data_IF_101167333959
#
_entry.id   IF_101167333959
#
_cell.length_a   1.000
_cell.length_b   1.000
_cell.length_c   1.000
_cell.angle_alpha   90.00
_cell.angle_beta   90.00
_cell.angle_gamma   90.00
#
_symmetry.space_group_name_H-M   'P 1'
#
loop_
_entity.id
_entity.type
_entity.pdbx_description
1 polymer ?
#
# COMPACT_ATOMS: atom_id res chain seq x y z
N UNK A 1 -7.21 -6.73 -17.82
CA UNK A 1 -7.07 -7.93 -17.15
C UNK A 1 -5.81 -8.50 -17.55
N UNK A 2 -4.63 -8.89 -16.59
CA UNK A 2 -3.28 -8.95 -16.83
C UNK A 2 -3.74 -10.83 -16.83
N UNK A 3 -4.03 -11.35 -17.44
CA UNK A 3 -3.68 -13.29 -17.66
C UNK A 3 -2.59 -13.47 -17.80
N UNK A 4 -2.12 -14.19 -16.75
CA UNK A 4 -1.12 -14.91 -17.11
C UNK A 4 0.05 -13.69 -16.91
N UNK A 5 0.36 -12.46 -16.31
CA UNK A 5 1.70 -11.87 -15.88
C UNK A 5 2.62 -12.61 -15.20
N UNK A 6 2.82 -13.73 -15.20
CA UNK A 6 3.59 -14.21 -14.40
C UNK A 6 5.11 -13.89 -14.09
N UNK A 7 5.61 -12.57 -14.94
CA UNK A 7 6.72 -11.79 -14.26
C UNK A 7 6.14 -10.23 -13.51
N UNK A 8 4.70 -10.10 -13.46
CA UNK A 8 4.46 -9.08 -12.81
C UNK A 8 4.39 -8.84 -11.31
N UNK A 9 5.43 -8.86 -10.71
CA UNK A 9 6.01 -8.77 -8.87
C UNK A 9 5.80 -7.43 -8.09
N UNK A 10 5.32 -6.81 -8.93
CA UNK A 10 4.90 -5.23 -8.69
C UNK A 10 3.96 -4.29 -9.53
N UNK A 11 2.90 -3.53 -9.04
CA UNK A 11 2.20 -2.73 -9.53
C UNK A 11 2.23 -1.56 -8.57
N UNK A 12 2.28 -0.14 -9.59
CA UNK A 12 1.23 0.94 -8.94
C UNK A 12 -0.09 1.54 -9.40
N UNK A 13 -0.96 1.63 -8.83
CA UNK A 13 -2.34 2.21 -8.64
C UNK A 13 -2.08 3.96 -8.40
N UNK A 14 -2.21 4.58 -9.86
CA UNK A 14 -2.22 6.00 -9.53
C UNK A 14 -3.51 6.75 -8.99
N UNK A 15 -3.48 7.52 -8.31
CA UNK A 15 -4.55 8.27 -7.68
C UNK A 15 -5.64 8.65 -8.44
N UNK A 16 -5.08 9.19 -9.83
CA UNK A 16 -6.44 9.07 -10.42
C UNK A 16 -7.13 8.24 -11.06
N UNK A 17 -6.91 7.05 -10.46
CA UNK A 17 -8.16 5.72 -10.86
C UNK A 17 -9.26 5.68 -10.08
N UNK A 18 -10.24 5.51 -10.68
CA UNK A 18 -11.46 5.77 -10.33
C UNK A 18 -12.55 4.75 -10.26
N UNK A 19 -11.76 3.48 -10.27
CA UNK A 19 -12.26 2.27 -10.50
C UNK A 19 -11.55 0.84 -11.02
N UNK A 20 -11.35 -0.48 -10.56
CA UNK A 20 -10.33 -1.05 -11.34
C UNK A 20 -11.57 -2.33 -11.04
N UNK A 21 -11.31 -2.99 -12.54
CA UNK A 21 -12.55 -4.08 -13.12
C UNK A 21 -12.07 -5.34 -12.14
N UNK A 22 -13.50 -6.58 -12.30
CA UNK A 22 -13.46 -7.88 -11.63
C UNK A 22 -12.06 -8.70 -12.33
N UNK A 23 -11.34 -9.15 -11.25
CA UNK A 23 -10.07 -9.93 -11.77
C UNK A 23 -9.28 -9.40 -12.73
N UNK A 24 -9.03 -7.84 -12.49
CA UNK A 24 -7.89 -6.89 -13.06
C UNK A 24 -6.48 -7.57 -13.02
N UNK A 25 -6.04 -8.48 -11.65
CA UNK A 25 -5.00 -8.45 -11.43
C UNK A 25 -5.13 -10.25 -11.34
N UNK A 26 -5.81 -11.31 -11.10
CA UNK A 26 -5.80 -12.34 -10.59
C UNK A 26 -5.05 -13.90 -11.46
N UNK A 27 -4.66 -13.25 -12.56
CA UNK A 27 -3.74 -13.93 -13.00
C UNK A 27 -2.04 -13.99 -13.35
N UNK A 28 -1.61 -12.77 -12.06
CA UNK A 28 -0.60 -12.72 -11.64
C UNK A 28 0.01 -12.99 -10.65
N UNK A 29 0.16 -14.69 -10.63
CA UNK A 29 0.70 -15.24 -9.22
C UNK A 29 1.85 -14.90 -8.40
N UNK A 30 2.90 -14.25 -9.08
CA UNK A 30 4.05 -13.41 -8.61
C UNK A 30 4.03 -11.91 -8.28
N UNK A 31 2.45 -11.63 -8.31
CA UNK A 31 2.50 -10.12 -7.37
C UNK A 31 2.65 -10.23 -5.99
N UNK A 32 3.61 -9.60 -5.31
CA UNK A 32 3.67 -9.46 -3.87
C UNK A 32 3.65 -8.28 -3.63
N UNK A 33 3.99 -6.88 -4.22
CA UNK A 33 4.12 -5.32 -4.11
C UNK A 33 2.76 -4.76 -4.92
N UNK A 34 2.12 -4.15 -3.87
CA UNK A 34 1.02 -3.58 -4.27
C UNK A 34 1.09 -1.92 -3.77
N UNK A 35 1.60 -0.92 -4.68
CA UNK A 35 1.08 0.70 -3.99
C UNK A 35 -0.22 0.66 -4.55
N UNK A 36 -0.85 1.50 -3.50
CA UNK A 36 -2.17 2.34 -4.28
C UNK A 36 -2.05 3.81 -3.56
N UNK A 37 -1.72 4.78 -4.68
CA UNK A 37 -1.21 6.61 -4.49
C UNK A 37 -3.22 6.76 -4.15
N UNK A 38 -4.03 6.38 -4.17
CA UNK A 38 -5.33 6.87 -3.87
C UNK A 38 -5.54 7.24 -2.06
N UNK A 39 -6.01 8.12 -2.10
CA UNK A 39 -6.26 9.17 -0.82
C UNK A 39 -7.56 8.72 0.24
N UNK A 40 -8.40 8.32 -0.45
CA UNK A 40 -9.97 8.51 -0.96
C UNK A 40 -10.23 6.97 -1.52
N UNK A 41 -9.98 5.74 -0.43
CA UNK A 41 -10.44 4.78 -1.51
C UNK A 41 -11.62 4.39 -1.47
N UNK A 42 -12.21 3.47 -2.32
CA UNK A 42 -12.95 3.31 -3.06
C UNK A 42 -13.47 1.44 -2.90
N UNK A 43 -14.35 0.66 -2.40
CA UNK A 43 -14.75 -0.58 -2.72
C UNK A 43 -14.11 -1.15 -3.84
N UNK A 44 -12.92 -2.38 -3.96
CA UNK A 44 -12.50 -3.40 -5.11
C UNK A 44 -13.12 -4.13 -5.09
N UNK A 45 -13.74 -5.11 -5.65
CA UNK A 45 -13.85 -6.68 -5.60
C UNK A 45 -12.59 -7.33 -4.94
N UNK A 46 -12.94 -8.53 -4.26
CA UNK A 46 -12.08 -9.28 -3.79
C UNK A 46 -11.52 -10.27 -4.54
N UNK A 47 -11.93 -10.24 -5.61
CA UNK A 47 -10.92 -11.04 -6.92
C UNK A 47 -10.10 -9.91 -7.78
N UNK A 48 -9.75 -9.10 -7.31
CA UNK A 48 -8.84 -7.85 -8.18
C UNK A 48 -7.57 -8.65 -8.04
N UNK A 49 -7.21 -9.20 -6.87
CA UNK A 49 -5.37 -9.71 -6.73
C UNK A 49 -5.91 -11.32 -6.37
N UNK A 50 -4.32 -12.05 -6.77
CA UNK A 50 -4.64 -13.43 -6.42
C UNK A 50 -4.74 -13.68 -4.79
N UNK A 51 -5.45 -14.74 -4.31
CA UNK A 51 -5.38 -14.69 -3.11
C UNK A 51 -4.11 -15.11 -2.62
N UNK A 52 -3.14 -14.98 -3.28
CA UNK A 52 -1.60 -15.37 -2.22
C UNK A 52 -1.52 -13.52 -2.15
N UNK A 53 -1.54 -12.75 -3.11
CA UNK A 53 -1.11 -11.65 -3.08
C UNK A 53 -1.61 -10.58 -1.89
N UNK A 54 -3.24 -11.02 -1.76
CA UNK A 54 -3.65 -10.74 -0.12
C UNK A 54 -3.03 -11.40 0.92
N UNK A 55 -2.49 -12.76 0.73
CA UNK A 55 -2.10 -13.53 2.23
C UNK A 55 -0.43 -12.71 2.72
N UNK A 56 0.40 -13.02 2.01
CA UNK A 56 2.06 -13.03 1.64
C UNK A 56 2.45 -11.54 1.00
N UNK A 57 1.61 -10.94 0.11
CA UNK A 57 2.30 -9.77 -0.66
C UNK A 57 1.66 -8.39 0.16
N UNK A 58 2.65 -7.39 0.35
CA UNK A 58 2.14 -5.97 0.85
C UNK A 58 1.71 -4.84 -0.10
N UNK A 59 0.44 -4.04 0.64
CA UNK A 59 0.13 -3.03 0.39
C UNK A 59 0.30 -2.10 0.55
N UNK A 60 0.78 -1.03 0.18
CA UNK A 60 1.59 -0.02 0.18
C UNK A 60 0.29 1.28 -0.11
N UNK A 61 0.01 2.35 1.32
CA UNK A 61 -0.63 3.25 0.88
C UNK A 61 -0.54 4.06 1.35
N UNK A 62 -0.69 5.37 0.97
CA UNK A 62 -0.27 7.21 1.69
C UNK A 62 -0.95 7.01 3.17
N UNK A 63 0.56 7.68 4.01
CA UNK A 63 -0.01 7.91 5.18
C UNK A 63 -0.86 8.57 5.66
N UNK A 64 -1.66 8.10 6.88
CA UNK A 64 -3.16 8.57 7.28
C UNK A 64 -4.07 8.15 7.07
N UNK A 65 -4.24 7.30 6.24
CA UNK A 65 -5.18 6.47 5.16
C UNK A 65 -5.28 4.61 5.76
N UNK A 66 -4.42 4.25 6.68
CA UNK A 66 -4.92 2.86 6.57
C UNK A 66 -6.33 2.69 7.58
N UNK A 67 -6.58 3.42 8.36
CA UNK A 67 -8.10 3.65 8.71
C UNK A 67 -8.84 3.76 8.12
N UNK A 68 -8.97 4.15 6.57
CA UNK A 68 -10.36 3.50 5.39
C UNK A 68 -9.72 3.06 4.71
N UNK A 69 -8.46 2.39 4.47
CA UNK A 69 -8.58 1.08 3.48
C UNK A 69 -8.77 -0.19 4.33
N UNK A 70 -8.99 -0.28 5.26
CA UNK A 70 -9.81 -1.02 6.39
C UNK A 70 -11.03 -1.17 6.15
N UNK A 71 -12.47 -0.26 5.81
CA UNK A 71 -13.39 -0.01 5.61
C UNK A 71 -13.89 -1.07 4.03
N UNK A 72 -12.95 -1.18 3.13
CA UNK A 72 -13.53 -1.38 1.45
C UNK A 72 -13.43 -2.81 1.41
N UNK A 73 -14.06 -3.02 0.92
CA UNK A 73 -13.79 -4.38 -0.50
C UNK A 73 -12.70 -4.74 -0.71
N UNK A 74 -11.97 -5.79 -0.95
CA UNK A 74 -10.80 -6.21 -1.41
C UNK A 74 -9.57 -5.08 -0.96
N UNK A 75 -9.27 -4.24 -0.27
CA UNK A 75 -8.01 -3.52 0.06
C UNK A 75 -8.26 -4.11 1.61
N UNK A 76 -9.39 -4.19 2.45
CA UNK A 76 -9.29 -4.77 3.67
C UNK A 76 -8.64 -6.55 3.46
N UNK A 77 -8.50 -7.13 2.76
CA UNK A 77 -8.03 -8.43 2.28
C UNK A 77 -7.07 -8.57 2.91
N UNK A 78 -6.07 -7.48 2.38
CA UNK A 78 -4.38 -7.85 2.36
C UNK A 78 -3.95 -7.76 4.18
N UNK A 79 -3.44 -8.90 4.35
CA UNK A 79 -2.99 -8.90 5.58
C UNK A 79 -2.00 -8.06 6.09
N UNK A 80 -0.84 -7.74 5.30
CA UNK A 80 0.21 -6.42 5.05
C UNK A 80 -0.37 -5.48 4.78
N UNK A 81 -0.32 -4.48 5.75
CA UNK A 81 -1.10 -3.13 5.20
C UNK A 81 0.25 -1.82 5.61
N UNK A 82 0.94 -1.07 4.78
CA UNK A 82 2.13 -0.50 5.54
C UNK A 82 1.95 1.29 4.67
N UNK A 83 1.35 1.48 5.55
CA UNK A 83 1.87 3.38 5.43
C UNK A 83 3.19 3.69 5.01
N UNK A 84 3.08 4.10 3.37
CA UNK A 84 4.49 4.65 2.74
C UNK A 84 3.88 6.50 2.06
N UNK A 85 4.99 7.10 2.24
CA UNK A 85 4.96 8.32 1.86
C UNK A 85 5.27 8.18 0.28
N UNK A 86 4.29 9.18 -0.40
CA UNK A 86 4.77 9.12 -1.96
C UNK A 86 5.95 9.72 -1.89
N UNK A 87 6.92 10.40 -0.87
CA UNK A 87 8.19 11.50 -0.83
C UNK A 87 8.63 10.73 0.16
N UNK A 88 9.40 9.75 0.16
CA UNK A 88 10.53 8.83 1.07
C UNK A 88 11.72 10.16 0.67
N UNK A 89 12.07 10.61 0.77
CA UNK A 89 13.65 11.88 0.25
C UNK A 89 13.14 13.21 0.96
N UNK A 90 11.78 13.75 1.99
CA UNK A 90 11.73 14.83 2.63
C UNK A 90 12.59 14.71 3.41
N UNK A 91 14.01 15.13 3.67
CA UNK A 91 15.29 15.38 4.55
C UNK A 91 14.76 15.90 6.01
N UNK A 92 14.60 14.94 6.53
CA UNK A 92 14.33 14.91 8.04
C UNK A 92 13.19 14.04 8.46
N UNK A 93 12.50 13.64 7.95
CA UNK A 93 11.51 12.54 7.74
C UNK A 93 11.89 11.39 8.18
N UNK A 94 12.06 10.89 9.43
CA UNK A 94 13.00 9.68 10.11
C UNK A 94 11.80 8.24 10.73
N UNK A 95 10.60 8.48 10.23
CA UNK A 95 9.32 7.33 10.87
C UNK A 95 8.80 7.28 9.32
N UNK A 96 9.15 8.04 8.42
CA UNK A 96 8.52 7.44 6.89
C UNK A 96 7.12 7.90 6.95
N UNK A 97 6.67 8.84 7.46
CA UNK A 97 5.18 9.36 7.63
C UNK A 97 4.80 10.40 6.51
N UNK A 98 5.72 10.97 5.79
CA UNK A 98 5.93 11.76 4.87
C UNK A 98 5.62 13.74 5.07
N UNK A 99 5.95 13.10 6.55
CA UNK A 99 5.55 14.79 7.33
C UNK A 99 7.43 15.30 7.81
N UNK A 100 7.01 16.21 7.99
CA UNK A 100 8.34 16.85 8.81
C UNK A 100 7.60 16.95 9.86
N UNK A 101 7.72 16.66 11.19
CA UNK A 101 6.91 16.90 12.63
C UNK A 101 7.50 16.55 13.64
N UNK A 102 6.71 16.34 14.59
CA UNK A 102 7.14 16.00 15.60
C UNK A 102 7.08 14.15 16.30
N UNK A 103 6.84 13.92 15.50
CA UNK A 103 6.74 12.38 15.14
C UNK A 103 8.29 12.12 14.99
N UNK A 104 8.70 12.59 14.18
CA UNK A 104 10.44 12.49 13.40
C UNK A 104 11.21 12.68 14.76
N UNK A 105 10.67 13.87 15.73
CA UNK A 105 11.84 14.07 16.62
C UNK A 105 11.67 13.16 17.80
N UNK A 106 10.14 12.60 18.03
CA UNK A 106 10.36 11.18 18.42
C UNK A 106 11.22 9.71 17.91
N UNK A 107 11.01 9.29 16.88
CA UNK A 107 11.89 8.49 16.25
C UNK A 107 13.36 9.06 15.98
N UNK A 108 13.88 10.27 16.30
CA UNK A 108 15.08 10.54 16.61
C UNK A 108 15.33 10.05 17.77
N UNK A 109 14.97 10.41 18.68
CA UNK A 109 14.93 10.19 20.12
C UNK A 109 15.02 9.08 20.64
N UNK A 110 14.33 7.82 20.01
CA UNK A 110 14.40 6.47 19.92
C UNK A 110 15.56 6.04 19.40
N UNK A 111 16.14 6.49 18.78
CA UNK A 111 17.42 6.06 17.67
C UNK A 111 18.71 6.39 18.20
N UNK A 112 18.77 7.50 19.31
CA UNK A 112 20.03 8.07 19.95
C UNK A 112 20.20 7.52 21.14
N UNK A 113 18.76 7.32 22.06
CA UNK A 113 18.60 6.25 23.41
C UNK A 113 18.92 5.16 23.04
N UNK A 114 18.40 4.32 21.90
CA UNK A 114 18.77 3.09 21.94
C UNK A 114 17.71 1.86 21.88
N UNK A 115 16.62 2.68 22.34
CA UNK A 115 15.73 1.99 22.50
C UNK A 115 14.42 1.12 21.19
#
# INVERSE_FOLDING_TARGET
MFASCTDLSSIAIPQSVTSIGIEAFAGCPNLMSVTSNITKPYSIHSSVFPTETYMQGTLYIPTGTQGLYVDYEGWREFQNIVEMDPISNLRGDLNNDGKVDAADVVELVNIIMGE
#
